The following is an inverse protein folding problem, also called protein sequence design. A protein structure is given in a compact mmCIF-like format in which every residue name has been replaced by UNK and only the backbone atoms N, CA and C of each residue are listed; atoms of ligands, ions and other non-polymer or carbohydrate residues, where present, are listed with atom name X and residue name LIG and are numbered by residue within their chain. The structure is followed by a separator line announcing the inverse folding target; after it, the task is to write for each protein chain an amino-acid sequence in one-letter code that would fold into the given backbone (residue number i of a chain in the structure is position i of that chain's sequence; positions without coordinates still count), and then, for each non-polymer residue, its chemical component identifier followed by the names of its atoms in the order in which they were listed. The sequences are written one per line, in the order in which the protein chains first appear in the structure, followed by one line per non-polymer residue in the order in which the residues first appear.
data_IF_537538711455
#
_entry.id   IF_537538711455
#
_cell.length_a   1.000
_cell.length_b   1.000
_cell.length_c   1.000
_cell.angle_alpha   90.00
_cell.angle_beta   90.00
_cell.angle_gamma   90.00
#
_symmetry.space_group_name_H-M   'P 1'
#
loop_
_entity.id
_entity.type
_entity.pdbx_description
1 polymer ?
#
# COMPACT_ATOMS: atom_id res chain seq x y z
N UNK A 1 21.40 2.16 0.33
CA UNK A 1 20.48 2.31 -0.70
C UNK A 1 19.13 2.81 0.16
N UNK A 2 17.99 3.76 -1.02
CA UNK A 2 17.21 4.82 0.46
C UNK A 2 16.03 4.84 -0.54
N UNK A 3 14.57 5.28 0.02
CA UNK A 3 13.75 5.57 -0.86
C UNK A 3 13.44 7.06 -1.10
N UNK A 4 13.37 6.90 -2.88
CA UNK A 4 13.12 8.70 -3.00
C UNK A 4 11.58 9.01 -3.10
N UNK A 5 11.10 9.80 -2.78
CA UNK A 5 10.00 9.85 -2.70
C UNK A 5 9.84 11.28 -3.34
N UNK A 6 8.87 11.09 -4.56
CA UNK A 6 8.33 12.39 -5.89
C UNK A 6 6.79 12.78 -5.24
N UNK A 7 6.67 13.83 -5.14
CA UNK A 7 5.41 14.62 -4.72
C UNK A 7 4.75 15.45 -5.79
N UNK A 8 3.94 15.65 -6.12
CA UNK A 8 3.07 16.10 -7.27
C UNK A 8 1.77 16.35 -6.91
N UNK A 9 1.34 17.75 -6.72
CA UNK A 9 0.04 17.91 -6.44
C UNK A 9 -0.82 17.88 -7.46
N UNK A 10 -2.60 17.61 -7.46
CA UNK A 10 -3.31 17.32 -8.15
C UNK A 10 -3.54 19.09 -9.00
N UNK A 11 -3.31 18.39 -10.79
CA UNK A 11 -3.07 20.04 -11.56
C UNK A 11 -4.13 21.09 -10.88
N UNK A 12 -5.43 20.85 -10.65
CA UNK A 12 -6.69 21.83 -10.42
C UNK A 12 -7.19 20.94 -8.66
N UNK A 13 -5.66 21.37 -7.99
CA UNK A 13 -5.14 21.71 -6.89
C UNK A 13 -6.68 23.04 -6.22
N UNK A 14 -7.28 23.48 -6.36
CA UNK A 14 -8.22 24.44 -6.22
C UNK A 14 -10.14 22.97 -6.28
N UNK A 15 -10.22 22.45 -6.44
CA UNK A 15 -11.24 21.19 -6.91
C UNK A 15 -10.63 19.98 -6.04
N UNK A 16 -9.85 19.38 -5.76
CA UNK A 16 -9.69 18.41 -4.95
C UNK A 16 -8.05 18.98 -4.25
N UNK A 17 -8.04 18.37 -2.95
CA UNK A 17 -7.17 18.77 -1.80
C UNK A 17 -6.32 17.26 -2.12
N UNK A 18 -5.38 16.94 -2.91
CA UNK A 18 -5.11 15.74 -3.41
C UNK A 18 -3.33 15.65 -3.98
N UNK A 19 -2.83 15.00 -3.16
CA UNK A 19 -1.43 15.17 -3.64
C UNK A 19 -0.86 13.63 -3.94
N UNK A 20 0.04 13.18 -4.78
CA UNK A 20 0.24 11.97 -5.09
C UNK A 20 2.28 11.75 -4.61
N UNK A 21 2.05 11.03 -3.92
CA UNK A 21 3.19 10.31 -3.41
C UNK A 21 3.72 9.01 -4.15
N UNK A 22 4.64 9.42 -4.62
CA UNK A 22 5.16 8.28 -5.58
C UNK A 22 7.09 7.67 -5.30
N UNK A 23 6.92 6.23 -4.79
CA UNK A 23 8.19 5.55 -4.23
C UNK A 23 8.91 4.90 -4.88
N UNK A 24 10.06 5.54 -5.03
CA UNK A 24 11.23 4.89 -5.84
C UNK A 24 12.64 4.42 -4.79
N UNK A 25 12.95 3.29 -5.40
CA UNK A 25 14.06 2.43 -4.62
C UNK A 25 15.21 3.21 -5.19
N UNK A 26 16.28 3.66 -4.85
CA UNK A 26 17.36 4.06 -5.25
C UNK A 26 18.76 3.67 -4.27
N UNK A 27 19.77 3.48 -5.41
CA UNK A 27 20.95 3.41 -5.45
C UNK A 27 21.94 4.34 -5.43
N UNK A 28 22.83 4.57 -4.58
CA UNK A 28 24.33 5.49 -4.43
C UNK A 28 25.01 5.20 -4.84
N UNK A 29 26.04 5.41 -5.78
CA UNK A 29 27.19 4.40 -6.34
C UNK A 29 28.39 5.26 -6.57
N UNK A 30 29.58 4.97 -6.72
CA UNK A 30 30.91 6.11 -7.77
C UNK A 30 30.89 5.89 -8.72
N UNK A 31 31.12 5.93 -9.67
CA UNK A 31 31.80 5.62 -10.95
C UNK A 31 32.91 5.61 -10.96
N UNK A 32 33.47 4.92 -12.67
CA UNK A 32 35.01 4.36 -12.81
C UNK A 32 35.77 6.17 -12.06
N UNK A 33 35.70 7.04 -12.29
CA UNK A 33 36.02 8.44 -11.51
C UNK A 33 36.19 8.73 -10.17
N UNK A 34 35.49 7.84 -9.57
CA UNK A 34 35.04 8.26 -8.68
C UNK A 34 34.04 9.10 -7.88
N UNK A 35 33.08 9.34 -8.86
CA UNK A 35 32.08 10.54 -8.72
C UNK A 35 30.76 10.04 -8.09
N UNK A 36 29.89 10.94 -7.22
CA UNK A 36 28.88 10.43 -7.04
C UNK A 36 28.32 9.96 -7.80
N UNK A 37 26.67 8.75 -8.02
CA UNK A 37 26.24 8.36 -8.93
C UNK A 37 24.79 7.87 -8.64
N UNK A 38 23.75 8.10 -9.09
CA UNK A 38 22.71 7.55 -8.18
C UNK A 38 21.73 6.98 -9.63
N UNK A 39 21.11 5.63 -9.65
CA UNK A 39 20.79 5.18 -10.39
C UNK A 39 18.76 4.46 -9.29
N UNK A 40 18.31 4.46 -10.16
CA UNK A 40 16.58 3.85 -9.91
C UNK A 40 16.70 2.16 -9.93
N UNK A 41 16.38 1.85 -8.98
CA UNK A 41 16.62 0.04 -9.11
C UNK A 41 14.97 -0.29 -9.76
N UNK A 42 14.25 0.48 -9.04
CA UNK A 42 12.53 -0.15 -9.20
C UNK A 42 11.52 1.21 -8.45
N UNK A 43 10.68 0.71 -9.18
CA UNK A 43 8.62 2.28 -8.43
C UNK A 43 8.83 0.91 -7.40
N UNK A 44 8.43 1.81 -6.53
CA UNK A 44 7.70 1.15 -5.36
C UNK A 44 6.11 1.38 -5.16
N UNK A 45 5.59 1.95 -6.28
CA UNK A 45 4.06 2.29 -6.22
C UNK A 45 3.97 3.84 -5.83
N UNK A 46 2.80 4.16 -5.49
CA UNK A 46 1.50 5.40 -5.71
C UNK A 46 0.64 4.91 -4.32
N UNK A 47 1.15 6.05 -3.42
CA UNK A 47 0.04 6.49 -2.29
C UNK A 47 -0.51 7.97 -2.71
N UNK A 48 -1.75 8.13 -2.23
CA UNK A 48 -2.48 9.76 -2.45
C UNK A 48 -2.49 10.09 -1.21
N UNK A 49 -2.40 11.24 -0.81
CA UNK A 49 -2.78 12.03 0.37
C UNK A 49 -3.93 12.79 0.05
N UNK A 50 -5.01 12.80 1.07
CA UNK A 50 -6.25 13.12 0.65
C UNK A 50 -6.56 14.44 2.49
N UNK A 51 -6.75 15.91 2.03
CA UNK A 51 -7.08 16.30 3.47
C UNK A 51 -5.93 16.54 4.06
N UNK A 52 -4.45 15.98 4.00
CA UNK A 52 -2.98 15.80 4.32
C UNK A 52 -3.18 15.04 5.24
N UNK A 53 -3.62 14.14 4.82
CA UNK A 53 -3.63 12.11 5.16
C UNK A 53 -3.82 11.25 4.42
N UNK A 54 -2.67 9.73 4.73
CA UNK A 54 -3.10 9.33 3.78
C UNK A 54 -4.48 7.88 4.19
N UNK A 55 -5.28 7.30 3.26
CA UNK A 55 -5.84 6.97 3.31
C UNK A 55 -5.87 5.70 3.88
N UNK A 56 -6.44 5.14 5.05
CA UNK A 56 -6.24 3.94 5.90
C UNK A 56 -6.04 2.96 5.09
N UNK A 57 -6.99 2.45 3.72
CA UNK A 57 -6.66 0.86 3.22
C UNK A 57 -5.46 0.83 2.07
N UNK A 58 -5.10 2.09 1.67
CA UNK A 58 -4.69 2.98 0.33
C UNK A 58 -3.21 2.53 1.09
N UNK A 59 -3.08 2.74 2.52
CA UNK A 59 -1.70 2.91 2.94
C UNK A 59 -1.20 1.27 3.10
N UNK A 60 -2.82 0.32 3.42
CA UNK A 60 -2.08 -1.10 3.49
C UNK A 60 -1.97 -2.02 2.20
N UNK A 61 -2.61 -1.42 1.04
CA UNK A 61 -2.39 -1.60 -0.49
C UNK A 61 -1.95 -1.07 -0.97
N UNK A 62 -0.94 -0.09 -0.50
CA UNK A 62 0.60 0.57 -0.92
C UNK A 62 1.76 -0.65 -0.56
N UNK A 63 1.45 -0.56 0.76
CA UNK A 63 2.96 -1.43 1.71
C UNK A 63 2.84 -2.86 0.86
N UNK A 64 1.93 -3.84 0.59
CA UNK A 64 1.67 -5.07 0.49
C UNK A 64 2.22 -4.86 -1.38
N UNK A 65 1.93 -3.84 -2.11
CA UNK A 65 2.38 -3.86 -3.15
C UNK A 65 3.89 -3.15 -2.98
N UNK A 66 4.49 -2.76 -2.36
CA UNK A 66 5.85 -2.76 -2.30
C UNK A 66 6.92 -4.10 -1.79
N UNK A 67 6.28 -4.43 -1.04
CA UNK A 67 6.75 -5.96 -0.56
C UNK A 67 7.19 -6.48 -1.47
N UNK A 68 5.97 -6.61 -2.25
CA UNK A 68 5.37 -7.96 -3.63
C UNK A 68 6.61 -7.38 -4.48
N UNK A 69 6.77 -5.91 -5.07
CA UNK A 69 7.61 -5.41 -6.02
C UNK A 69 9.31 -5.82 -5.24
N UNK A 70 9.53 -5.68 -4.26
CA UNK A 70 10.74 -5.91 -3.17
C UNK A 70 11.19 -7.65 -3.60
N UNK A 71 10.30 -8.54 -2.93
CA UNK A 71 10.14 -10.20 -3.07
C UNK A 71 11.02 -10.44 -4.42
N UNK A 72 10.26 -10.19 -5.23
CA UNK A 72 10.10 -9.90 -6.86
C UNK A 72 11.56 -10.07 -7.51
N UNK A 73 12.51 -8.63 -6.81
CA UNK A 73 13.38 -8.05 -7.18
C UNK A 73 14.92 -9.32 -7.01
N UNK A 74 15.57 -9.53 -8.19
CA UNK A 74 16.08 -10.45 -8.48
C UNK A 74 17.62 -9.60 -7.82
N UNK A 75 19.13 -9.89 -7.07
CA UNK A 75 20.09 -9.47 -6.93
C UNK A 75 19.95 -8.55 -5.12
N UNK A 76 18.60 -8.37 -5.00
CA UNK A 76 18.97 -7.22 -3.85
C UNK A 76 18.78 -8.66 -2.63
N UNK A 77 19.59 -7.79 -1.71
CA UNK A 77 19.68 -8.92 -0.28
C UNK A 77 18.35 -8.59 0.76
N UNK A 78 18.23 -9.84 1.46
CA UNK A 78 16.66 -9.23 2.03
C UNK A 78 16.76 -8.39 3.20
N UNK A 79 18.11 -8.16 3.93
CA UNK A 79 18.33 -7.10 4.25
C UNK A 79 18.37 -5.88 4.22
N UNK A 80 18.31 -5.80 2.83
CA UNK A 80 18.16 -4.44 2.15
C UNK A 80 16.56 -4.33 1.78
N UNK A 81 15.73 -5.25 1.31
CA UNK A 81 14.58 -5.63 1.26
C UNK A 81 13.83 -5.01 3.02
N UNK A 82 14.45 -5.89 3.92
CA UNK A 82 13.65 -5.79 5.31
C UNK A 82 13.93 -3.48 5.83
N UNK A 83 14.95 -3.34 5.08
CA UNK A 83 15.35 -1.82 5.29
C UNK A 83 14.37 -0.97 4.66
N UNK A 84 14.14 -1.40 3.24
CA UNK A 84 13.37 -0.51 2.09
C UNK A 84 12.27 -0.65 2.68
N UNK A 85 11.29 -1.75 3.46
CA UNK A 85 9.89 -1.53 3.77
C UNK A 85 10.07 -0.59 5.32
N UNK A 86 11.18 -0.92 5.95
CA UNK A 86 11.09 -0.15 7.36
C UNK A 86 10.93 1.88 6.61
N UNK A 87 11.88 1.61 5.48
CA UNK A 87 11.51 3.25 5.07
C UNK A 87 10.51 3.51 4.44
N UNK A 88 9.82 2.76 4.39
CA UNK A 88 8.51 3.12 3.70
C UNK A 88 7.45 3.10 4.50
N UNK A 89 7.00 2.34 6.04
CA UNK A 89 6.43 2.59 6.96
C UNK A 89 6.62 3.95 8.10
N UNK A 90 7.80 4.61 7.70
CA UNK A 90 8.22 5.71 8.75
C UNK A 90 7.38 6.81 7.79
N UNK A 91 7.08 6.68 6.41
CA UNK A 91 6.30 8.10 5.66
C UNK A 91 4.74 7.14 5.83
N UNK A 92 4.58 5.86 5.51
CA UNK A 92 3.11 5.54 5.58
C UNK A 92 3.20 4.49 6.57
N UNK A 93 2.87 4.61 7.76
CA UNK A 93 2.49 4.16 8.87
C UNK A 93 1.69 3.11 8.44
N UNK A 94 2.11 1.68 9.03
CA UNK A 94 1.17 0.59 8.87
C UNK A 94 -0.47 0.73 9.93
N UNK A 95 -1.20 0.45 9.21
CA UNK A 95 -2.51 0.34 10.27
C UNK A 95 -2.46 0.29 11.71
N UNK A 96 -3.38 0.74 12.20
CA UNK A 96 -3.49 0.49 13.77
C UNK A 96 -4.44 -0.86 13.90
N UNK A 97 -4.78 -1.68 14.70
CA UNK A 97 -6.00 -2.35 15.21
C UNK A 97 -7.30 -1.89 14.98
N UNK A 98 -7.40 -0.06 15.41
CA UNK A 98 -8.66 0.55 15.16
C UNK A 98 -8.79 0.76 13.80
N UNK A 99 -8.02 1.54 13.02
CA UNK A 99 -7.94 0.82 11.38
C UNK A 99 -8.53 0.13 10.82
N UNK A 100 -7.86 -0.96 11.05
CA UNK A 100 -8.41 -1.97 10.73
C UNK A 100 -9.78 -2.37 10.61
N UNK A 101 -10.10 -2.69 12.11
CA UNK A 101 -11.47 -2.97 12.49
C UNK A 101 -12.30 -1.82 11.81
N UNK A 102 -12.02 -0.90 11.60
CA UNK A 102 -13.28 0.33 10.96
C UNK A 102 -13.31 0.03 9.59
N UNK A 103 -11.57 -0.05 8.95
CA UNK A 103 -12.14 -0.47 7.49
C UNK A 103 -12.76 -1.56 7.16
N UNK A 104 -12.65 -2.68 7.96
CA UNK A 104 -13.17 -3.93 7.62
C UNK A 104 -14.75 -3.56 8.15
N UNK A 105 -15.45 -3.28 8.69
CA UNK A 105 -16.64 -2.65 9.01
C UNK A 105 -17.23 -1.96 7.62
N UNK A 106 -16.39 -0.41 7.12
CA UNK A 106 -16.99 -0.21 6.31
C UNK A 106 -16.69 -1.31 4.86
N UNK A 107 -16.17 -1.60 4.60
CA UNK A 107 -15.77 -2.50 3.74
C UNK A 107 -17.13 -3.54 3.64
N UNK A 108 -17.75 -4.15 5.17
CA UNK A 108 -18.65 -5.06 5.38
C UNK A 108 -19.82 -4.33 4.51
N UNK A 109 -19.99 -3.03 5.25
CA UNK A 109 -21.04 -1.72 4.72
C UNK A 109 -21.56 -1.51 3.36
N UNK A 110 -20.14 -1.52 2.61
CA UNK A 110 -20.51 -1.78 1.28
C UNK A 110 -20.93 -3.24 0.65
N UNK A 111 -20.32 -3.84 1.27
CA UNK A 111 -20.74 -4.85 0.19
C UNK A 111 -21.96 -5.14 0.52
N UNK A 112 -22.62 -4.88 2.09
CA UNK A 112 -24.05 -5.04 2.03
C UNK A 112 -25.25 -4.28 1.42
N UNK A 113 -24.55 -3.10 1.44
CA UNK A 113 -25.55 -2.35 0.02
C UNK A 113 -25.64 -2.45 -0.99
N UNK A 114 -24.14 -3.02 -1.32
CA UNK A 114 -24.48 -3.62 -2.72
C UNK A 114 -25.08 -4.85 -3.09
N UNK A 115 -25.43 -5.83 -1.98
CA UNK A 115 -26.04 -7.03 -2.09
C UNK A 115 -27.47 -6.32 -1.91
N UNK A 116 -27.95 -5.32 -1.06
CA UNK A 116 -29.64 -5.05 -1.18
C UNK A 116 -30.10 -4.02 -2.54
N UNK A 117 -29.14 -3.61 -3.25
CA UNK A 117 -29.50 -2.96 -4.78
C UNK A 117 -29.05 -3.63 -5.71
N UNK A 118 -28.61 -4.91 -5.63
CA UNK A 118 -28.51 -6.08 -7.08
C UNK A 118 -28.82 -7.36 -6.60
N UNK A 119 -29.74 -7.47 -5.47
CA UNK A 119 -30.70 -8.62 -5.71
C UNK A 119 -30.18 -9.66 -4.93
N UNK A 120 -29.79 -9.29 -3.87
CA UNK A 120 -29.66 -11.12 -2.77
C UNK A 120 -28.30 -10.59 -1.98
N UNK A 121 -28.25 -11.15 -1.06
CA UNK A 121 -26.93 -11.11 -0.47
C UNK A 121 -26.77 -12.49 0.66
N UNK A 122 -26.08 -12.60 1.31
CA UNK A 122 -26.12 -13.38 2.75
C UNK A 122 -26.97 -13.26 3.44
N UNK A 123 -27.29 -14.30 4.40
CA UNK A 123 -28.50 -14.26 5.68
C UNK A 123 -27.09 -13.95 6.91
N UNK A 124 -27.36 -13.57 7.93
CA UNK A 124 -26.64 -13.64 9.11
C UNK A 124 -25.67 -14.39 9.42
N UNK A 125 -26.54 -15.89 9.53
CA UNK A 125 -25.47 -17.16 9.55
C UNK A 125 -24.63 -17.33 8.14
N UNK A 126 -25.10 -17.14 6.94
CA UNK A 126 -24.11 -17.17 5.79
C UNK A 126 -22.59 -16.63 6.11
N UNK A 127 -23.35 -15.13 6.47
CA UNK A 127 -21.83 -14.46 6.64
C UNK A 127 -20.93 -14.54 7.85
N UNK A 128 -21.79 -15.28 9.01
CA UNK A 128 -20.72 -16.13 10.29
C UNK A 128 -19.80 -17.33 9.66
N UNK A 129 -20.73 -18.25 8.66
CA UNK A 129 -19.79 -18.78 8.28
C UNK A 129 -18.82 -18.40 7.21
N UNK A 130 -18.88 -17.48 6.54
CA UNK A 130 -18.07 -16.66 5.62
C UNK A 130 -16.48 -16.63 6.57
N UNK A 131 -17.31 -15.91 7.81
CA UNK A 131 -15.53 -15.35 8.39
C UNK A 131 -15.41 -16.61 9.19
N UNK A 132 -15.76 -18.14 9.21
CA UNK A 132 -15.47 -18.90 9.75
C UNK A 132 -14.40 -19.57 8.57
N UNK A 133 -14.45 -19.76 7.22
CA UNK A 133 -13.92 -20.42 6.25
C UNK A 133 -12.93 -19.84 6.20
N UNK A 134 -12.81 -18.05 6.25
CA UNK A 134 -11.19 -17.14 6.18
C UNK A 134 -10.09 -17.72 7.26
N UNK A 135 -10.95 -18.88 8.59
CA UNK A 135 -9.64 -19.36 9.41
C UNK A 135 -8.66 -20.11 8.71
N UNK A 136 -8.82 -20.53 7.31
CA UNK A 136 -7.76 -21.64 6.40
C UNK A 136 -6.63 -20.77 5.59
N UNK A 137 -5.68 -21.52 5.39
CA UNK A 137 -4.59 -20.96 4.53
C UNK A 137 -5.35 -19.80 3.43
N UNK A 138 -4.69 -18.91 2.69
CA UNK A 138 -5.37 -18.22 1.92
C UNK A 138 -5.44 -18.88 0.49
N UNK A 139 -6.35 -19.67 -0.36
CA UNK A 139 -6.01 -20.32 -1.81
C UNK A 139 -5.67 -19.51 -2.68
N UNK A 140 -5.34 -20.12 -4.02
CA UNK A 140 -5.28 -19.15 -5.11
C UNK A 140 -6.03 -18.88 -5.68
N UNK A 141 -5.86 -17.51 -6.22
CA UNK A 141 -6.77 -16.91 -6.42
C UNK A 141 -7.35 -17.01 -7.55
#
# INVERSE_FOLDING_TARGET
MYVRWVIRRHKNASVADTTFHDAYLVESYRNKAGKPRQRILCYLGNIRQIGGEFPSIERELFLLRAERILAGMVGIRQADRDQTMELLRQKVQPLTASEVLAAFIENLRWYRNWWAQNGGGPSEEELVRIVQETRGQPGPL
#
